data_IF_312047993489
#
_entry.id   IF_312047993489
#
_cell.length_a   1.000
_cell.length_b   1.000
_cell.length_c   1.000
_cell.angle_alpha   90.00
_cell.angle_beta   90.00
_cell.angle_gamma   90.00
#
_symmetry.space_group_name_H-M   'P 1'
#
loop_
_entity.id
_entity.type
_entity.pdbx_description
1 polymer ?
#
# COMPACT_ATOMS: atom_id res chain seq x y z
N UNK A 1 16.02 -3.56 -15.29
CA UNK A 1 15.01 -4.64 -14.57
C UNK A 1 15.47 -4.75 -13.10
N UNK A 2 17.27 -4.61 -12.76
CA UNK A 2 17.15 -4.84 -11.09
C UNK A 2 16.61 -3.75 -10.09
N UNK A 3 16.14 -2.59 -10.32
CA UNK A 3 15.06 -1.80 -9.53
C UNK A 3 13.53 -1.58 -9.62
N UNK A 4 13.16 -2.31 -10.46
CA UNK A 4 11.40 -1.85 -10.33
C UNK A 4 10.94 -3.01 -9.20
N UNK A 5 11.79 -4.54 -9.59
CA UNK A 5 11.42 -5.71 -8.22
C UNK A 5 11.62 -5.03 -7.20
N UNK A 6 13.29 -4.30 -6.92
CA UNK A 6 12.93 -3.76 -5.30
C UNK A 6 12.30 -3.03 -4.76
N UNK A 7 11.67 -2.08 -5.82
CA UNK A 7 10.41 -1.06 -5.21
C UNK A 7 9.58 -2.16 -4.55
N UNK A 8 8.78 -3.04 -5.96
CA UNK A 8 7.62 -3.99 -4.94
C UNK A 8 7.90 -4.39 -3.77
N UNK A 9 8.94 -5.46 -3.56
CA UNK A 9 9.10 -5.74 -2.39
C UNK A 9 9.13 -4.92 -1.47
N UNK A 10 9.98 -3.76 -1.60
CA UNK A 10 9.45 -2.55 -0.78
C UNK A 10 8.37 -1.88 0.07
N UNK A 11 7.68 -2.19 -1.05
CA UNK A 11 6.37 -1.93 -0.95
C UNK A 11 4.95 -3.18 -0.21
N UNK A 12 5.48 -4.08 -0.64
CA UNK A 12 5.04 -4.98 0.47
C UNK A 12 5.50 -5.36 1.80
N UNK A 13 6.74 -5.07 2.07
CA UNK A 13 7.38 -4.82 2.92
C UNK A 13 6.62 -3.71 3.82
N UNK A 14 6.19 -2.51 3.07
CA UNK A 14 5.79 -1.38 4.04
C UNK A 14 4.41 -1.53 4.23
N UNK A 15 3.50 -2.05 3.41
CA UNK A 15 2.09 -2.53 3.51
C UNK A 15 1.46 -3.23 4.90
N UNK A 16 2.72 -4.38 5.46
CA UNK A 16 2.32 -5.26 6.15
C UNK A 16 2.76 -4.32 7.45
N UNK A 17 3.21 -3.01 7.71
CA UNK A 17 3.40 -2.65 8.98
C UNK A 17 2.37 -1.41 9.00
N UNK A 18 2.31 -0.84 7.72
CA UNK A 18 1.34 0.39 7.78
C UNK A 18 -0.25 0.12 8.88
N UNK A 19 -0.95 -1.01 8.21
CA UNK A 19 -1.57 -1.66 8.99
C UNK A 19 -2.15 -1.85 10.60
N UNK A 20 -0.89 -2.05 10.94
CA UNK A 20 -0.70 -2.24 12.75
C UNK A 20 0.12 -0.71 13.23
N UNK A 21 0.69 0.30 12.52
CA UNK A 21 1.33 1.17 13.24
C UNK A 21 1.82 2.53 12.49
N UNK A 22 1.20 2.45 11.38
CA UNK A 22 1.64 3.68 10.25
C UNK A 22 0.31 3.91 9.94
N UNK A 23 -0.64 4.00 10.64
CA UNK A 23 -2.16 4.75 9.62
C UNK A 23 -1.91 5.53 8.92
N UNK A 24 -2.36 5.16 7.55
CA UNK A 24 -2.42 6.22 6.54
C UNK A 24 -0.99 6.82 6.16
N UNK A 25 0.50 6.26 6.46
CA UNK A 25 1.92 6.90 6.26
C UNK A 25 2.09 6.70 4.63
N UNK A 26 1.82 5.02 4.43
CA UNK A 26 2.30 4.06 2.93
C UNK A 26 1.24 4.86 2.33
N UNK A 27 -0.19 6.06 2.76
CA UNK A 27 -0.81 6.55 1.26
C UNK A 27 0.05 7.72 0.49
N UNK A 28 1.15 8.25 2.03
CA UNK A 28 2.08 9.76 0.95
C UNK A 28 3.04 8.88 0.75
N UNK A 29 3.41 7.85 0.24
CA UNK A 29 4.26 7.21 -0.17
C UNK A 29 4.65 7.11 -1.64
N UNK A 30 3.40 7.59 -1.86
CA UNK A 30 2.90 7.21 -3.92
C UNK A 30 1.91 8.40 -3.79
N UNK A 31 2.12 8.49 -5.44
CA UNK A 31 0.63 9.51 -5.95
C UNK A 31 0.34 8.71 -7.03
N UNK A 32 -0.82 9.01 -7.55
CA UNK A 32 -1.85 8.45 -9.22
C UNK A 32 -2.36 9.58 -9.30
N UNK A 33 -1.59 10.11 -10.80
CA UNK A 33 -2.38 11.45 -11.35
C UNK A 33 -2.72 10.84 -12.46
N UNK A 34 -4.14 10.76 -12.28
CA UNK A 34 -5.14 10.09 -13.23
C UNK A 34 -5.67 11.76 -14.04
N UNK A 35 -5.26 12.87 -13.84
CA UNK A 35 -5.55 13.80 -15.09
C UNK A 35 -4.50 14.34 -15.68
N UNK A 36 -3.27 13.47 -15.73
CA UNK A 36 -2.60 14.07 -16.55
C UNK A 36 -2.31 13.14 -17.88
N UNK A 37 -1.88 13.03 -18.87
CA UNK A 37 -1.99 12.53 -20.10
C UNK A 37 -1.06 11.19 -19.86
N UNK A 38 -1.67 9.86 -19.69
CA UNK A 38 -1.14 8.87 -19.77
C UNK A 38 0.33 8.66 -20.26
N UNK A 39 0.74 7.90 -20.03
CA UNK A 39 2.37 7.69 -20.66
C UNK A 39 2.53 6.31 -21.14
N UNK A 40 3.18 6.12 -22.53
CA UNK A 40 3.15 5.32 -23.27
C UNK A 40 4.29 4.10 -22.57
N UNK A 41 4.22 3.39 -22.36
CA UNK A 41 4.93 2.36 -21.71
C UNK A 41 5.45 0.64 -22.79
N UNK A 42 6.89 0.46 -23.06
CA UNK A 42 7.08 -0.75 -23.74
C UNK A 42 6.83 -1.86 -23.23
N UNK A 43 7.23 -1.72 -21.90
CA UNK A 43 7.48 -2.29 -20.98
C UNK A 43 6.46 -3.21 -19.76
N UNK A 44 6.90 -4.62 -19.71
CA UNK A 44 6.05 -5.78 -18.74
C UNK A 44 5.48 -4.92 -17.75
N UNK A 45 4.15 -4.68 -18.38
CA UNK A 45 2.65 -4.05 -17.03
C UNK A 45 3.08 -5.17 -15.94
N UNK A 46 3.46 -5.90 -15.60
CA UNK A 46 3.22 -7.06 -14.96
C UNK A 46 4.10 -6.08 -13.82
N UNK A 47 4.80 -5.51 -13.36
CA UNK A 47 5.46 -4.71 -12.29
C UNK A 47 4.41 -3.56 -11.46
N UNK A 48 3.87 -2.89 -12.41
CA UNK A 48 3.31 -2.18 -11.75
C UNK A 48 1.73 -2.36 -11.40
N UNK A 49 1.30 -3.28 -11.93
CA UNK A 49 0.16 -4.33 -11.59
C UNK A 49 -0.13 -4.61 -9.82
N UNK A 50 0.91 -5.06 -9.50
CA UNK A 50 0.65 -5.02 -7.84
C UNK A 50 0.50 -3.77 -6.79
N UNK A 51 1.09 -3.14 -7.45
CA UNK A 51 1.35 -1.58 -6.87
C UNK A 51 -0.08 -0.56 -7.22
N UNK A 52 -0.87 -0.65 -8.22
CA UNK A 52 -2.47 -0.48 -8.16
C UNK A 52 -3.12 -0.68 -7.64
N UNK A 53 -3.07 -2.74 -7.32
CA UNK A 53 -3.60 -3.26 -6.70
C UNK A 53 -3.59 -3.30 -5.17
N UNK A 54 -2.67 -2.85 -5.09
CA UNK A 54 -2.47 -2.50 -3.39
C UNK A 54 -3.13 -1.15 -3.31
N UNK A 55 -2.87 -0.32 -3.96
CA UNK A 55 -3.75 1.92 -3.56
C UNK A 55 -5.48 1.07 -4.07
N UNK A 56 -5.47 0.37 -5.00
CA UNK A 56 -7.00 0.14 -4.61
C UNK A 56 -7.55 -1.04 -3.69
N UNK A 57 -7.03 -1.16 -3.06
CA UNK A 57 -7.48 -2.56 -1.89
C UNK A 57 -7.67 -1.15 -0.68
N UNK A 58 -6.86 -0.29 -0.59
CA UNK A 58 -6.18 0.65 0.25
C UNK A 58 -7.68 1.56 0.29
N UNK A 59 -7.66 2.11 -0.95
CA UNK A 59 -8.87 2.92 -1.41
C UNK A 59 -10.34 2.34 -0.78
N UNK A 60 -10.74 1.37 -1.19
CA UNK A 60 -11.74 0.07 -0.69
C UNK A 60 -11.70 0.23 0.55
N UNK A 61 -10.72 -0.22 1.36
CA UNK A 61 -10.66 0.41 2.72
C UNK A 61 -11.29 1.29 3.56
N UNK A 62 -10.94 2.48 2.88
CA UNK A 62 -11.33 4.22 3.34
C UNK A 62 -13.10 4.24 2.80
N UNK A 63 -13.42 4.37 1.69
CA UNK A 63 -14.63 3.85 1.00
C UNK A 63 -15.58 3.31 1.93
N UNK A 64 -15.32 1.64 2.19
CA UNK A 64 -15.92 1.11 3.24
C UNK A 64 -15.74 1.96 4.88
N UNK A 65 -15.18 2.30 5.16
CA UNK A 65 -15.44 2.66 6.45
C UNK A 65 -16.19 4.29 6.41
N UNK A 66 -16.28 4.66 5.53
CA UNK A 66 -17.17 6.02 5.44
C UNK A 66 -19.00 5.01 4.78
N UNK A 67 -19.09 3.84 4.62
CA UNK A 67 -20.02 3.43 3.55
C UNK A 67 -20.20 3.41 2.50
N UNK A 68 -21.39 2.56 1.85
CA UNK A 68 -21.48 2.09 0.84
C UNK A 68 -22.49 3.00 0.34
N UNK A 69 -22.21 4.17 -1.11
CA UNK A 69 -23.44 4.64 -1.16
C UNK A 69 -24.57 3.97 -1.41
N UNK A 70 -25.83 4.61 -1.21
CA UNK A 70 -27.33 3.85 -1.56
C UNK A 70 -27.80 4.58 -2.83
N UNK A 71 -28.61 4.25 -3.31
CA UNK A 71 -29.41 4.52 -4.71
C UNK A 71 -30.67 3.91 -5.11
N UNK A 72 -31.66 5.15 -5.94
CA UNK A 72 -32.77 4.53 -6.11
C UNK A 72 -32.51 3.49 -7.16
N UNK A 73 -33.28 2.74 -6.99
CA UNK A 73 -33.00 1.60 -8.41
C UNK A 73 -34.10 1.34 -8.99
N UNK A 74 -34.68 1.37 -10.12
CA UNK A 74 -35.79 1.11 -10.77
C UNK A 74 -35.56 -0.23 -11.25
N UNK A 75 -36.66 -1.25 -10.66
CA UNK A 75 -36.55 -2.29 -10.77
C UNK A 75 -38.12 -3.45 -11.40
N UNK A 76 -38.21 -3.91 -12.41
CA UNK A 76 -38.87 -4.75 -12.97
C UNK A 76 -39.17 -6.07 -12.22
N UNK A 77 -40.17 -6.58 -11.90
CA UNK A 77 -40.35 -8.07 -11.00
C UNK A 77 -42.14 -8.37 -11.24
N UNK A 78 -41.86 -9.97 -11.57
CA UNK A 78 -42.98 -10.33 -11.86
C UNK A 78 -43.38 -11.22 -10.31
N UNK A 79 -43.96 -10.35 -9.63
CA UNK A 79 -44.72 -10.39 -8.43
C UNK A 79 -45.67 -11.56 -8.35
N UNK A 80 -45.70 -12.13 -6.98
CA UNK A 80 -46.68 -13.06 -6.98
C UNK A 80 -47.79 -12.67 -6.01
N UNK A 81 -48.98 -12.47 -6.49
CA UNK A 81 -50.09 -12.07 -5.16
C UNK A 81 -49.87 -10.76 -4.40
N UNK A 82 -48.76 -9.56 -5.21
CA UNK A 82 -48.53 -8.36 -4.98
C UNK A 82 -48.26 -7.50 -5.83
N UNK A 83 -48.96 -6.49 -5.65
CA UNK A 83 -48.69 -5.35 -6.59
C UNK A 83 -48.16 -3.91 -5.96
N UNK A 84 -46.83 -3.43 -6.34
CA UNK A 84 -45.48 -2.40 -5.94
C UNK A 84 -45.87 -1.86 -7.14
N UNK A 85 -45.61 -0.29 -6.79
CA UNK A 85 -45.11 0.47 -8.07
C UNK A 85 -45.84 0.73 -9.27
N UNK A 86 -45.86 0.35 -10.33
CA UNK A 86 -46.41 0.50 -11.68
C UNK A 86 -46.59 -0.74 -12.26
N UNK A 87 -48.18 -1.41 -13.07
CA UNK A 87 -47.72 -2.30 -13.75
C UNK A 87 -47.07 -1.91 -15.11
N UNK A 88 -46.55 -3.15 -15.62
CA UNK A 88 -45.89 -3.31 -16.69
C UNK A 88 -47.11 -4.05 -17.49
N UNK A 89 -48.24 -2.75 -18.43
CA UNK A 89 -49.02 -3.69 -19.38
C UNK A 89 -48.96 -4.47 -19.91
N UNK A 90 -47.33 -4.43 -21.21
CA UNK A 90 -46.96 -5.57 -21.96
C UNK A 90 -46.40 -5.99 -21.92
N UNK A 91 -46.04 -5.90 -20.44
CA UNK A 91 -45.00 -7.65 -20.33
C UNK A 91 -46.07 -8.29 -19.27
N UNK A 92 -47.01 -7.51 -18.56
CA UNK A 92 -47.84 -8.18 -17.74
C UNK A 92 -48.68 -9.36 -18.87
N UNK A 93 -49.32 -8.60 -19.91
CA UNK A 93 -50.29 -9.62 -21.46
C UNK A 93 -48.82 -10.82 -22.01
N UNK A 94 -47.92 -10.04 -22.28
CA UNK A 94 -46.82 -11.41 -22.56
C UNK A 94 -46.85 -12.37 -21.43
N UNK A 95 -46.09 -12.42 -20.07
CA UNK A 95 -46.16 -13.21 -19.24
C UNK A 95 -46.88 -13.44 -18.15
N UNK A 96 -48.39 -12.97 -18.24
CA UNK A 96 -49.18 -13.47 -16.94
C UNK A 96 -50.55 -13.82 -17.72
N UNK A 97 -51.18 -13.30 -18.71
CA UNK A 97 -52.30 -13.52 -19.13
C UNK A 97 -51.78 -14.44 -20.21
N UNK A 98 -51.68 -14.08 -21.65
CA UNK A 98 -51.41 -15.30 -22.05
C UNK A 98 -51.01 -16.49 -21.45
N UNK A 99 -50.68 -16.78 -20.46
CA UNK A 99 -50.38 -18.30 -19.91
C UNK A 99 -51.30 -18.16 -18.79
N UNK A 100 -52.39 -17.69 -18.70
CA UNK A 100 -53.46 -16.93 -17.27
C UNK A 100 -53.02 -17.38 -16.42
N UNK A 101 -51.90 -17.18 -15.70
CA UNK A 101 -51.16 -16.60 -14.46
C UNK A 101 -51.70 -16.05 -13.43
N UNK A 102 -52.98 -15.68 -13.17
CA UNK A 102 -53.76 -14.55 -12.70
C UNK A 102 -53.33 -13.56 -11.45
N UNK A 103 -52.65 -14.82 -10.78
CA UNK A 103 -52.36 -14.57 -9.45
C UNK A 103 -50.72 -13.57 -9.31
N UNK A 104 -50.00 -13.18 -10.45
CA UNK A 104 -48.87 -12.47 -11.00
C UNK A 104 -48.92 -11.05 -11.40
N UNK A 105 -48.17 -10.48 -10.78
CA UNK A 105 -48.24 -9.00 -11.61
C UNK A 105 -46.58 -8.45 -11.96
N UNK A 106 -46.49 -8.20 -13.35
CA UNK A 106 -45.40 -7.63 -13.38
C UNK A 106 -45.26 -6.21 -12.78
N UNK A 107 -44.72 -5.95 -12.21
CA UNK A 107 -44.72 -4.42 -11.43
C UNK A 107 -43.33 -3.71 -11.82
N UNK A 108 -43.21 -2.15 -11.86
CA UNK A 108 -41.82 -1.33 -11.88
C UNK A 108 -41.75 -0.97 -10.31
N UNK A 109 -41.08 -0.31 -10.00
CA UNK A 109 -41.00 -0.11 -8.62
C UNK A 109 -39.29 0.39 -8.45
N UNK A 110 -39.54 1.39 -7.56
CA UNK A 110 -37.88 1.80 -6.97
C UNK A 110 -37.80 1.35 -5.95
N UNK A 111 -36.38 0.72 -5.72
CA UNK A 111 -35.97 -0.16 -4.37
C UNK A 111 -34.67 0.99 -3.89
N UNK A 112 -34.23 1.98 -2.57
CA UNK A 112 -33.40 2.16 -2.32
C UNK A 112 -32.42 0.73 -1.52
N UNK A 113 -31.13 1.03 -2.34
CA UNK A 113 -30.60 -0.39 -2.38
C UNK A 113 -28.74 0.16 -2.47
N UNK A 114 -27.85 -0.66 -1.49
CA UNK A 114 -26.32 -0.53 -2.10
C UNK A 114 -26.44 -0.94 -3.80
N UNK A 115 -27.05 -1.95 -3.76
CA UNK A 115 -26.59 -2.62 -5.38
C UNK A 115 -26.94 -1.54 -6.53
N UNK A 116 -25.75 -1.14 -6.76
CA UNK A 116 -26.20 0.42 -7.99
C UNK A 116 -24.73 -0.21 -8.74
N UNK A 117 -25.14 0.33 -9.77
CA UNK A 117 -24.06 0.40 -10.93
C UNK A 117 -22.43 0.60 -10.47
N UNK A 118 -22.63 1.42 -9.73
CA UNK A 118 -21.00 1.92 -9.13
C UNK A 118 -20.20 0.87 -8.00
N UNK A 119 -21.09 0.82 -7.44
CA UNK A 119 -20.52 -0.83 -6.40
C UNK A 119 -20.46 -1.80 -6.94
N UNK A 120 -21.35 -2.19 -7.72
CA UNK A 120 -21.40 -3.46 -8.93
C UNK A 120 -19.84 -3.34 -9.53
N UNK A 121 -19.05 -2.12 -10.03
CA UNK A 121 -18.22 -2.38 -10.49
C UNK A 121 -17.11 -1.83 -9.78
N UNK A 122 -17.00 -1.46 -8.21
CA UNK A 122 -16.10 -1.72 -7.71
C UNK A 122 -15.69 -3.13 -7.01
N UNK A 123 -16.78 -4.17 -6.74
CA UNK A 123 -16.98 -5.06 -6.29
C UNK A 123 -16.49 -6.39 -7.45
N UNK A 124 -16.67 -6.25 -8.72
CA UNK A 124 -15.95 -6.71 -9.83
C UNK A 124 -14.33 -6.41 -9.89
N UNK A 125 -14.28 -4.90 -9.79
CA UNK A 125 -12.44 -5.28 -10.05
C UNK A 125 -11.99 -5.48 -8.53
N UNK A 126 -12.48 -5.54 -7.47
CA UNK A 126 -11.90 -6.14 -5.84
C UNK A 126 -12.18 -7.60 -6.04
N UNK A 127 -12.82 -8.20 -6.84
CA UNK A 127 -12.89 -9.71 -7.33
C UNK A 127 -11.61 -10.08 -7.90
N UNK A 128 -11.60 -9.09 -8.93
CA UNK A 128 -10.18 -9.48 -10.08
C UNK A 128 -9.05 -8.69 -9.12
N UNK A 129 -9.06 -7.64 -8.21
CA UNK A 129 -7.87 -8.02 -7.69
C UNK A 129 -7.54 -8.78 -7.13
N UNK A 130 -7.97 -9.63 -5.87
CA UNK A 130 -7.96 -10.58 -5.44
C UNK A 130 -7.31 -11.59 -5.69
N UNK A 131 -8.08 -12.31 -7.49
CA UNK A 131 -7.64 -13.37 -7.95
C UNK A 131 -6.63 -12.72 -8.68
N UNK A 132 -6.11 -11.84 -8.19
CA UNK A 132 -4.39 -11.71 -9.75
C UNK A 132 -3.12 -11.40 -8.25
N UNK A 133 -3.85 -10.68 -7.24
CA UNK A 133 -2.95 -10.52 -5.86
C UNK A 133 -2.65 -12.28 -5.36
N UNK A 134 -3.22 -13.28 -5.49
CA UNK A 134 -2.86 -14.63 -5.41
C UNK A 134 -1.92 -15.21 -6.87
N UNK A 135 -1.83 -15.12 -7.77
CA UNK A 135 -1.08 -15.27 -8.84
C UNK A 135 0.45 -14.34 -8.83
N UNK A 136 0.25 -12.93 -8.32
CA UNK A 136 1.41 -12.43 -8.61
C UNK A 136 1.86 -12.46 -7.71
N UNK A 137 2.15 -12.90 -6.36
CA UNK A 137 2.63 -12.60 -4.64
C UNK A 137 2.79 -14.31 -4.26
N UNK A 138 3.69 -14.69 -3.72
CA UNK A 138 4.33 -16.02 -3.41
C UNK A 138 3.28 -16.36 -2.08
N UNK A 139 3.08 -17.27 -2.14
CA UNK A 139 2.33 -17.97 -0.91
C UNK A 139 3.07 -17.23 0.28
N UNK A 140 2.81 -16.14 1.42
CA UNK A 140 3.46 -16.07 2.20
C UNK A 140 2.95 -15.79 3.46
N UNK A 141 3.32 -15.16 4.81
CA UNK A 141 2.13 -14.56 6.15
C UNK A 141 1.80 -13.12 5.48
N UNK A 142 2.82 -12.58 4.47
CA UNK A 142 1.81 -10.71 4.44
C UNK A 142 0.78 -11.08 3.25
N UNK A 143 0.69 -12.23 2.00
CA UNK A 143 -0.19 -12.28 1.20
C UNK A 143 -1.60 -12.35 2.03
N UNK A 144 -1.45 -13.19 3.15
CA UNK A 144 -2.63 -13.93 4.05
C UNK A 144 -2.83 -12.28 4.74
N UNK A 145 -2.46 -11.69 4.99
CA UNK A 145 -2.75 -10.23 5.32
C UNK A 145 -3.50 -9.60 4.87
N UNK A 146 -3.19 -9.21 3.06
CA UNK A 146 -3.68 -8.19 2.62
C UNK A 146 -4.99 -9.44 2.16
N UNK A 147 -4.83 -10.44 2.38
CA UNK A 147 -6.11 -11.28 1.80
C UNK A 147 -7.46 -10.93 2.96
N UNK A 148 -6.99 -10.98 3.91
CA UNK A 148 -7.75 -10.93 5.36
C UNK A 148 -8.00 -9.48 5.11
N UNK A 149 -7.67 -8.36 4.50
CA UNK A 149 -8.06 -6.96 4.26
C UNK A 149 -9.27 -7.42 3.18
N UNK A 150 -9.02 -7.59 2.07
CA UNK A 150 -9.56 -8.16 0.92
C UNK A 150 -10.95 -8.55 1.68
N UNK A 151 -11.00 -9.56 2.13
CA UNK A 151 -12.30 -10.25 3.04
C UNK A 151 -12.92 -9.40 3.48
N UNK A 152 -12.49 -8.67 4.38
CA UNK A 152 -13.00 -7.69 5.09
C UNK A 152 -13.80 -6.56 4.81
N UNK A 153 -13.36 -5.86 3.82
CA UNK A 153 -13.67 -5.53 2.60
C UNK A 153 -14.92 -6.32 1.86
N UNK A 154 -14.96 -7.26 1.09
CA UNK A 154 -15.86 -7.85 0.65
C UNK A 154 -17.19 -7.95 1.65
N UNK A 155 -16.92 -8.29 2.95
CA UNK A 155 -18.50 -8.25 3.87
C UNK A 155 -19.04 -6.81 3.59
N UNK A 156 -19.02 -6.17 2.74
CA UNK A 156 -19.45 -4.55 2.54
C UNK A 156 -20.51 -5.08 1.31
N UNK A 157 -20.18 -5.87 0.55
CA UNK A 157 -20.26 -6.12 -0.58
C UNK A 157 -21.04 -7.21 -0.59
N UNK A 158 -21.53 -7.82 -0.16
CA UNK A 158 -22.45 -9.29 0.07
C UNK A 158 -23.87 -8.92 -0.66
N UNK A 159 -24.26 -7.98 -0.35
CA UNK A 159 -25.94 -7.53 -1.40
C UNK A 159 -25.49 -7.12 -2.77
N UNK A 160 -24.56 -6.69 -3.06
CA UNK A 160 -24.24 -5.75 -4.39
C UNK A 160 -23.84 -7.14 -5.23
N UNK A 161 -24.16 -6.95 -6.45
CA UNK A 161 -23.75 -8.16 -7.87
C UNK A 161 -22.65 -7.73 -8.01
N UNK A 162 -22.13 -8.65 -8.80
CA UNK A 162 -20.51 -8.30 -9.45
C UNK A 162 -20.90 -8.14 -11.19
N UNK A 163 -22.21 -8.34 -11.75
CA UNK A 163 -22.39 -8.61 -12.72
C UNK A 163 -22.78 -6.74 -13.79
N UNK A 164 -21.67 -7.01 -14.37
CA UNK A 164 -21.73 -5.02 -14.79
C UNK A 164 -21.18 -5.04 -16.05
N UNK A 165 -21.73 -4.25 -17.15
CA UNK A 165 -20.65 -3.81 -18.11
C UNK A 165 -19.72 -2.78 -17.93
N UNK A 166 -18.69 -2.35 -17.89
CA UNK A 166 -17.34 -1.30 -17.04
C UNK A 166 -18.27 -0.25 -17.98
N UNK A 167 -18.15 0.02 -19.05
CA UNK A 167 -19.14 1.16 -19.99
C UNK A 167 -20.10 1.69 -19.69
N UNK A 168 -20.96 1.08 -18.95
CA UNK A 168 -22.25 1.44 -18.00
C UNK A 168 -22.06 2.53 -17.48
N UNK A 169 -20.99 2.56 -16.21
CA UNK A 169 -20.46 3.53 -15.44
C UNK A 169 -20.37 4.74 -15.66
N UNK A 170 -21.42 5.85 -15.61
CA UNK A 170 -21.05 6.80 -15.84
C UNK A 170 -20.82 7.76 -14.05
N UNK A 171 -20.04 7.78 -13.82
CA UNK A 171 -20.01 8.40 -12.52
C UNK A 171 -19.64 10.06 -12.73
N UNK A 172 -21.15 10.54 -12.32
CA UNK A 172 -21.08 12.05 -12.69
C UNK A 172 -20.78 12.61 -10.88
N UNK A 173 -19.73 13.36 -10.52
CA UNK A 173 -19.35 13.61 -9.36
C UNK A 173 -20.96 14.16 -8.52
N UNK A 174 -20.58 13.86 -7.04
CA UNK A 174 -21.64 14.15 -5.88
C UNK A 174 -20.95 14.87 -4.92
N UNK A 175 -21.81 14.98 -4.15
CA UNK A 175 -21.16 14.95 -2.48
C UNK A 175 -19.94 15.38 -2.20
N UNK A 176 -19.26 16.26 -1.52
CA UNK A 176 -18.25 15.94 -0.97
C UNK A 176 -17.53 14.64 0.10
N UNK A 177 -19.03 13.97 0.28
CA UNK A 177 -18.80 12.88 1.28
C UNK A 177 -18.18 11.95 0.10
N UNK A 178 -18.59 11.72 -1.10
CA UNK A 178 -18.08 10.54 -1.62
C UNK A 178 -16.93 11.26 -2.68
N UNK A 179 -15.83 11.98 -2.51
CA UNK A 179 -14.91 12.26 -3.41
C UNK A 179 -13.74 10.83 -3.20
N UNK A 180 -14.15 9.71 -2.39
CA UNK A 180 -13.44 8.45 -2.70
C UNK A 180 -13.78 7.82 -3.83
N UNK A 181 -15.13 7.82 -4.07
CA UNK A 181 -16.02 7.08 -4.75
C UNK A 181 -15.71 7.52 -6.55
N UNK A 182 -15.28 8.34 -6.95
CA UNK A 182 -14.36 8.88 -7.96
C UNK A 182 -13.35 8.60 -7.94
N UNK A 183 -12.19 8.62 -7.47
CA UNK A 183 -10.77 7.89 -7.51
C UNK A 183 -10.90 6.35 -7.48
N UNK A 184 -11.96 5.84 -6.86
CA UNK A 184 -11.94 4.50 -6.84
C UNK A 184 -12.50 3.52 -7.93
N UNK A 185 -13.54 4.37 -8.66
CA UNK A 185 -14.13 4.33 -9.85
C UNK A 185 -13.37 4.32 -11.41
N UNK A 186 -12.19 5.36 -11.04
CA UNK A 186 -11.16 5.76 -12.25
C UNK A 186 -10.21 4.48 -11.65
N UNK A 187 -9.81 4.04 -10.79
CA UNK A 187 -8.62 2.77 -10.62
C UNK A 187 -9.79 1.79 -10.71
N UNK A 188 -10.82 1.41 -10.71
CA UNK A 188 -11.19 -0.15 -10.87
C UNK A 188 -11.58 0.01 -12.70
N UNK A 189 -11.57 0.84 -12.64
CA UNK A 189 -12.17 1.01 -14.54
C UNK A 189 -10.70 0.70 -15.52
N UNK A 190 -9.68 1.05 -14.98
CA UNK A 190 -8.11 1.21 -15.09
C UNK A 190 -7.67 -0.25 -15.31
N UNK A 191 -8.36 -1.02 -14.06
CA UNK A 191 -7.53 -2.64 -13.29
C UNK A 191 -8.13 -2.74 -14.59
N UNK A 192 -9.76 -3.00 -14.40
CA UNK A 192 -10.36 -3.91 -15.75
C UNK A 192 -10.60 -3.35 -17.40
N UNK A 193 -10.23 -2.12 -17.15
CA UNK A 193 -9.29 -2.02 -19.17
C UNK A 193 -8.15 -2.82 -18.92
N UNK A 194 -7.31 -2.85 -18.21
CA UNK A 194 -5.70 -3.36 -18.82
C UNK A 194 -5.71 -4.97 -18.92
N UNK A 195 -6.98 -5.73 -17.99
CA UNK A 195 -7.64 -6.78 -18.10
C UNK A 195 -8.36 -7.48 -19.46
N UNK A 196 -9.28 -6.56 -19.97
CA UNK A 196 -9.87 -7.00 -20.60
C UNK A 196 -8.89 -7.16 -21.79
N UNK A 197 -8.26 -6.00 -21.83
CA UNK A 197 -7.25 -6.07 -23.44
C UNK A 197 -6.08 -7.47 -23.27
N UNK A 198 -5.74 -7.83 -21.87
CA UNK A 198 -4.60 -8.96 -21.91
C UNK A 198 -5.20 -10.20 -22.15
N UNK A 199 -6.40 -10.15 -22.01
CA UNK A 199 -7.19 -12.08 -22.50
C UNK A 199 -7.56 -11.96 -24.00
N UNK A 200 -7.81 -10.57 -24.65
CA UNK A 200 -8.34 -10.82 -26.16
C UNK A 200 -7.58 -10.29 -27.21
N UNK A 201 -6.34 -10.15 -26.60
CA UNK A 201 -4.96 -9.16 -27.54
C UNK A 201 -3.65 -9.87 -27.02
N UNK A 202 -2.71 -10.80 -27.29
CA UNK A 202 -1.57 -11.52 -27.36
C UNK A 202 -0.77 -10.56 -28.69
N UNK A 203 -1.25 -9.95 -28.97
CA UNK A 203 -0.48 -9.21 -30.19
C UNK A 203 -0.58 -7.37 -30.10
N UNK A 204 0.80 -7.32 -29.51
CA UNK A 204 0.82 -5.78 -29.66
C UNK A 204 0.40 -4.85 -29.56
N UNK A 205 -0.19 -4.14 -28.73
CA UNK A 205 -0.50 -2.49 -28.87
C UNK A 205 0.28 -1.88 -27.35
N UNK A 206 0.86 -0.90 -27.41
CA UNK A 206 1.23 0.08 -26.66
C UNK A 206 0.39 0.40 -25.29
N UNK A 207 0.61 0.06 -23.88
CA UNK A 207 0.10 0.25 -23.08
C UNK A 207 0.11 1.63 -22.45
N UNK A 208 -0.85 2.44 -22.10
CA UNK A 208 -0.90 3.39 -21.16
C UNK A 208 -0.84 3.09 -20.00
N UNK A 209 -0.02 3.88 -18.95
CA UNK A 209 0.07 4.46 -17.82
C UNK A 209 -0.39 4.82 -17.07
N UNK A 210 -1.06 5.60 -16.08
CA UNK A 210 -1.81 7.05 -15.66
C UNK A 210 -0.06 6.97 -14.65
N UNK A 211 0.81 8.32 -14.89
CA UNK A 211 1.42 9.36 -14.44
C UNK A 211 1.51 8.99 -12.91
N UNK A 212 2.65 8.43 -12.11
CA UNK A 212 3.06 7.81 -10.81
C UNK A 212 4.04 8.47 -10.37
N UNK A 213 4.04 8.91 -8.77
CA UNK A 213 5.46 8.54 -8.45
C UNK A 213 5.74 7.93 -7.46
N UNK A 214 6.73 8.02 -6.52
CA UNK A 214 7.10 7.49 -5.84
C UNK A 214 8.33 7.82 -4.88
N UNK A 215 7.77 8.69 -3.49
CA UNK A 215 8.84 8.65 -2.75
C UNK A 215 9.24 7.82 -1.95
N UNK A 216 10.97 7.57 -2.66
CA UNK A 216 11.46 6.88 -2.23
C UNK A 216 12.24 6.54 -0.43
N UNK A 217 12.24 7.88 -0.26
CA UNK A 217 12.71 8.19 1.27
C UNK A 217 11.46 7.57 1.99
N UNK A 218 10.63 7.99 1.97
CA UNK A 218 9.57 7.69 3.53
C UNK A 218 9.39 5.97 2.54
N UNK A 219 9.00 5.53 1.34
CA UNK A 219 9.54 3.58 1.52
C UNK A 219 10.37 3.61 1.90
N UNK A 220 11.48 4.28 1.94
CA UNK A 220 12.52 3.48 2.34
C UNK A 220 12.72 3.63 4.02
N UNK A 221 11.84 4.37 4.83
CA UNK A 221 11.63 4.28 6.28
C UNK A 221 10.47 3.44 6.35
N UNK A 222 9.21 3.08 5.73
CA UNK A 222 8.37 2.31 5.85
C UNK A 222 9.19 0.86 6.08
N UNK A 223 10.00 0.24 5.21
CA UNK A 223 10.80 -0.98 4.91
C UNK A 223 11.95 -0.88 6.26
N UNK A 224 12.68 -0.18 6.30
CA UNK A 224 13.27 0.15 7.93
C UNK A 224 12.50 -0.43 8.53
N UNK A 225 11.60 0.16 9.34
CA UNK A 225 10.70 0.20 10.16
C UNK A 225 9.67 -1.35 10.16
N UNK A 226 9.35 -1.68 9.12
CA UNK A 226 8.97 -3.38 8.98
C UNK A 226 10.31 -3.98 9.30
N UNK A 227 11.63 -4.23 9.06
CA UNK A 227 12.64 -4.90 9.58
C UNK A 227 12.60 -4.68 10.94
N UNK A 228 12.76 -3.13 11.31
CA UNK A 228 13.04 -3.14 13.06
C UNK A 228 12.35 -3.63 13.76
N UNK A 229 10.88 -3.07 12.81
CA UNK A 229 9.38 -3.64 14.04
C UNK A 229 9.06 -5.48 13.96
N UNK A 230 9.83 -6.12 12.97
CA UNK A 230 9.74 -7.44 13.32
C UNK A 230 11.09 -7.91 13.93
N UNK A 231 12.30 -7.51 14.01
CA UNK A 231 13.10 -7.62 15.11
C UNK A 231 13.03 -7.66 16.91
N UNK A 232 12.34 -6.25 16.81
CA UNK A 232 12.26 -5.66 17.56
C UNK A 232 11.04 -5.42 18.95
N UNK A 233 9.93 -5.59 17.56
CA UNK A 233 8.17 -5.02 17.83
C UNK A 233 8.04 -4.02 19.16
N UNK A 234 7.44 -4.16 19.93
CA UNK A 234 7.24 -2.74 20.83
C UNK A 234 7.98 -2.09 21.55
N UNK A 235 9.04 -2.61 21.09
CA UNK A 235 10.74 -1.73 21.39
C UNK A 235 11.05 -0.70 20.56
N UNK A 236 10.13 -0.85 19.25
CA UNK A 236 9.98 0.04 18.62
C UNK A 236 9.01 1.21 18.12
N UNK A 237 9.74 2.35 18.51
CA UNK A 237 8.21 3.24 18.08
C UNK A 237 8.66 3.89 16.63
N UNK A 238 7.38 4.50 15.82
CA UNK A 238 7.54 5.36 14.31
C UNK A 238 7.34 6.53 14.47
N UNK A 239 7.92 7.27 14.11
CA UNK A 239 7.38 8.54 13.59
C UNK A 239 7.00 9.57 15.35
N UNK A 240 7.66 9.33 16.03
CA UNK A 240 8.22 9.71 17.18
C UNK A 240 7.53 11.67 17.21
N UNK A 241 6.45 12.41 17.56
CA UNK A 241 6.83 13.47 17.64
C UNK A 241 7.98 14.40 18.85
N UNK A 242 8.42 15.31 18.34
CA UNK A 242 9.32 16.19 18.86
C UNK A 242 8.42 17.43 19.10
N UNK A 243 9.76 18.15 19.90
CA UNK A 243 9.26 19.86 19.34
C UNK A 243 8.85 20.59 18.24
N UNK A 244 7.77 21.45 18.05
CA UNK A 244 7.05 22.39 17.20
C UNK A 244 6.92 21.71 15.97
N UNK A 245 6.30 20.38 15.70
CA UNK A 245 6.14 19.73 14.33
C UNK A 245 7.18 18.25 13.68
N UNK A 246 8.74 18.52 14.69
CA UNK A 246 9.41 17.88 14.00
C UNK A 246 8.76 16.21 14.74
N UNK A 247 9.43 15.22 13.71
CA UNK A 247 9.34 14.05 14.22
C UNK A 247 10.48 13.29 13.57
N UNK A 248 11.20 12.07 14.92
CA UNK A 248 12.55 11.41 14.38
C UNK A 248 11.80 10.12 13.72
N UNK A 249 12.31 9.24 12.70
CA UNK A 249 11.94 8.20 12.15
C UNK A 249 11.62 7.16 13.08
N UNK A 250 12.77 6.75 13.88
CA UNK A 250 12.54 6.01 14.88
C UNK A 250 13.19 5.83 15.88
N UNK A 251 12.23 5.34 17.27
CA UNK A 251 13.52 5.28 18.99
C UNK A 251 13.36 3.64 18.87
N UNK A 252 14.44 3.31 19.59
CA UNK A 252 14.48 2.04 20.06
C UNK A 252 14.29 2.38 21.80
N UNK A 253 13.12 2.07 22.51
CA UNK A 253 12.99 2.28 23.74
C UNK A 253 13.83 1.57 24.65
N UNK A 254 14.22 0.30 24.41
CA UNK A 254 15.34 -0.51 25.63
C UNK A 254 16.69 0.11 25.39
N UNK A 255 16.95 0.61 24.30
CA UNK A 255 18.74 0.29 24.22
C UNK A 255 18.91 1.79 24.09
N UNK A 256 17.63 2.90 24.34
CA UNK A 256 17.98 4.27 24.30
C UNK A 256 18.25 4.50 22.97
N UNK A 257 17.89 4.28 22.11
CA UNK A 257 18.64 4.75 20.46
C UNK A 257 17.59 5.55 19.87
N UNK A 258 18.07 7.05 19.25
CA UNK A 258 17.24 7.74 18.09
C UNK A 258 18.05 6.86 16.82
N UNK A 259 16.66 6.91 16.00
CA UNK A 259 17.10 6.38 14.86
C UNK A 259 16.78 6.96 14.00
N UNK A 260 17.19 7.40 12.73
CA UNK A 260 17.06 8.12 11.63
C UNK A 260 17.47 6.93 10.23
N UNK A 261 16.58 7.10 9.33
CA UNK A 261 17.09 6.42 7.78
C UNK A 261 17.03 7.43 6.54
N UNK A 262 18.17 7.18 5.87
CA UNK A 262 18.31 8.17 5.13
C UNK A 262 18.22 7.48 3.71
N UNK A 263 17.45 7.42 2.92
CA UNK A 263 17.74 7.10 1.54
C UNK A 263 18.45 7.70 0.56
N UNK A 264 19.89 7.54 1.17
CA UNK A 264 21.09 7.82 -0.08
C UNK A 264 22.07 7.11 -0.49
N UNK A 265 21.82 6.14 -1.83
CA UNK A 265 22.60 4.96 -2.19
C UNK A 265 23.98 5.47 -1.98
N UNK A 266 24.15 6.44 -2.23
CA UNK A 266 26.08 7.04 -2.26
C UNK A 266 26.49 7.29 -1.15
N UNK A 267 26.05 7.01 0.41
CA UNK A 267 26.07 7.88 1.49
C UNK A 267 27.59 7.77 2.21
N UNK A 268 28.20 6.61 1.65
CA UNK A 268 29.68 6.57 1.89
C UNK A 268 30.44 7.08 0.94
N UNK A 269 30.31 7.63 0.20
CA UNK A 269 31.15 8.30 -0.73
C UNK A 269 31.05 10.08 -0.42
N UNK A 270 30.27 10.14 -0.08
CA UNK A 270 30.19 11.90 0.21
C UNK A 270 30.03 12.18 1.84
N UNK A 271 31.30 12.75 2.56
CA UNK A 271 31.64 13.31 3.23
C UNK A 271 30.60 14.39 3.75
N UNK A 272 30.28 15.40 2.49
CA UNK A 272 29.55 16.74 2.74
C UNK A 272 28.01 16.57 3.01
N UNK A 273 27.67 14.88 2.59
CA UNK A 273 26.41 14.62 2.66
C UNK A 273 25.85 13.90 3.67
N UNK A 274 26.89 14.04 4.69
CA UNK A 274 26.49 13.08 6.04
C UNK A 274 26.43 13.98 6.97
N UNK A 275 27.07 15.46 7.10
CA UNK A 275 27.41 16.51 8.05
C UNK A 275 25.56 17.13 8.14
N UNK A 276 24.70 17.15 7.56
CA UNK A 276 23.43 17.59 7.65
C UNK A 276 22.62 16.59 8.50
N UNK A 277 22.93 15.69 8.25
CA UNK A 277 22.18 14.44 8.98
C UNK A 277 22.48 14.06 10.20
N UNK A 278 24.14 14.19 10.95
CA UNK A 278 24.32 14.47 11.89
C UNK A 278 23.93 15.61 12.82
N UNK A 279 23.74 16.81 12.24
CA UNK A 279 23.36 17.44 12.42
C UNK A 279 22.14 17.96 12.55
N UNK A 280 20.96 17.05 12.21
CA UNK A 280 19.78 16.50 12.03
C UNK A 280 19.07 15.87 13.29
N UNK A 281 20.00 14.35 13.38
CA UNK A 281 19.87 13.74 14.20
C UNK A 281 20.27 14.17 15.83
N UNK A 282 21.74 14.96 15.71
CA UNK A 282 21.76 15.44 16.60
C UNK A 282 20.90 16.81 17.76
N UNK A 283 20.27 17.57 16.75
CA UNK A 283 18.89 18.45 17.75
C UNK A 283 17.96 16.56 18.01
N UNK A 284 17.44 16.09 17.48
CA UNK A 284 16.37 14.88 18.18
C UNK A 284 16.97 14.51 19.38
N UNK A 285 18.59 14.15 19.77
CA UNK A 285 18.87 13.34 20.59
C UNK A 285 19.07 14.90 21.90
N UNK A 286 18.54 15.98 21.55
CA UNK A 286 18.09 17.14 22.80
C UNK A 286 16.98 17.36 22.86
N UNK A 287 15.99 17.06 22.06
CA UNK A 287 14.45 17.40 22.25
C UNK A 287 13.85 16.54 23.15
N UNK A 288 13.60 17.47 24.22
CA UNK A 288 12.78 16.78 25.69
C UNK A 288 11.77 15.61 25.18
N UNK A 289 10.83 16.03 24.34
CA UNK A 289 10.08 15.87 23.81
C UNK A 289 9.95 13.94 23.36
N UNK A 290 11.48 13.81 22.38
CA UNK A 290 11.55 12.61 22.54
C UNK A 290 11.91 11.97 23.34
N UNK A 291 12.85 12.33 24.30
CA UNK A 291 13.87 11.87 24.93
C UNK A 291 13.07 11.25 26.60
N UNK A 292 11.55 12.14 26.60
CA UNK A 292 10.56 11.51 27.55
C UNK A 292 10.11 10.07 27.18
N UNK A 293 10.41 9.66 25.97
CA UNK A 293 10.00 8.52 25.61
C UNK A 293 10.89 7.26 26.16
N UNK A 294 12.36 7.68 26.74
CA UNK A 294 12.99 6.79 27.03
C UNK A 294 12.84 6.40 29.09
N UNK A 295 11.84 7.52 29.60
CA UNK A 295 11.97 7.33 30.89
C UNK A 295 12.29 8.90 31.65
N UNK A 296 11.20 9.14 32.82
CA UNK A 296 11.72 10.56 33.54
C UNK A 296 13.09 10.59 33.90
N UNK A 297 13.88 9.41 34.93
CA UNK A 297 15.04 8.72 34.96
C UNK A 297 16.42 9.15 34.25
N UNK A 298 15.86 8.94 32.76
CA UNK A 298 17.10 9.72 31.68
C UNK A 298 17.61 10.82 31.66
N UNK A 299 16.09 11.63 32.05
CA UNK A 299 16.22 13.05 31.46
C UNK A 299 17.01 13.87 32.85
N UNK A 300 16.99 13.11 33.91
CA UNK A 300 17.41 13.84 35.51
C UNK A 300 18.97 13.25 35.06
N UNK A 301 19.19 12.16 35.10
CA UNK A 301 20.97 11.72 34.94
C UNK A 301 21.64 12.28 33.72
N UNK A 302 21.25 13.45 32.76
CA UNK A 302 22.19 13.55 31.57
C UNK A 302 22.45 12.63 31.04
N UNK A 303 22.05 11.86 30.32
CA UNK A 303 23.20 10.87 30.50
C UNK A 303 23.14 10.71 28.64
N UNK A 304 24.25 10.38 27.57
CA UNK A 304 24.34 11.17 26.42
C UNK A 304 23.11 9.79 25.92
N UNK A 305 22.87 10.50 24.78
CA UNK A 305 22.00 9.55 23.74
C UNK A 305 23.16 9.18 22.89
N UNK A 306 22.39 7.66 22.18
CA UNK A 306 22.76 6.87 21.06
C UNK A 306 22.25 7.38 20.08
N UNK A 307 23.09 7.63 18.92
CA UNK A 307 22.46 7.70 17.68
C UNK A 307 22.34 6.80 16.37
N UNK A 308 22.16 6.20 15.64
CA UNK A 308 22.17 5.53 14.13
C UNK A 308 21.51 5.75 13.40
N UNK A 309 22.29 5.88 12.18
CA UNK A 309 22.01 6.22 11.03
C UNK A 309 21.80 5.08 10.28
N UNK A 310 20.43 4.64 9.52
CA UNK A 310 20.57 3.81 8.92
C UNK A 310 20.11 4.45 7.63
N UNK A 311 20.90 3.61 6.45
CA UNK A 311 20.95 3.67 5.16
C UNK A 311 21.30 2.07 4.04
N UNK A 312 20.65 2.49 2.97
CA UNK A 312 20.67 1.20 1.89
C UNK A 312 21.78 0.92 1.28
N UNK A 313 22.38 -0.05 1.90
CA UNK A 313 23.34 -1.18 1.03
C UNK A 313 23.28 -0.70 -0.48
N UNK A 314 24.73 -0.11 -1.26
CA UNK A 314 24.58 -0.20 -2.61
C UNK A 314 24.71 -1.36 -3.30
N UNK A 315 24.18 -1.84 -3.99
CA UNK A 315 24.54 -3.13 -4.81
C UNK A 315 25.49 -2.78 -6.21
N UNK A 316 25.30 -1.55 -6.24
CA UNK A 316 26.38 -1.29 -7.20
C UNK A 316 27.90 -0.74 -7.06
N UNK A 317 28.12 -0.39 -5.94
CA UNK A 317 29.43 0.01 -5.56
C UNK A 317 30.36 -1.70 -4.96
N UNK A 318 29.52 -2.50 -4.88
CA UNK A 318 30.42 -3.91 -4.64
C UNK A 318 30.97 -4.59 -6.12
N UNK A 319 29.51 -4.32 -7.04
CA UNK A 319 30.11 -4.93 -7.90
C UNK A 319 31.64 -4.67 -9.07
N UNK A 320 32.08 -3.46 -8.61
CA UNK A 320 33.07 -2.58 -9.27
C UNK A 320 34.04 -3.00 -8.37
N UNK A 321 34.42 -3.17 -7.18
CA UNK A 321 35.47 -3.59 -6.60
C UNK A 321 36.20 -5.02 -6.42
N UNK A 322 35.10 -6.30 -6.59
CA UNK A 322 36.01 -7.42 -6.50
C UNK A 322 35.22 -8.38 -7.90
N UNK A 323 35.54 -8.48 -8.87
CA UNK A 323 35.42 -9.88 -10.17
C UNK A 323 35.61 -10.98 -9.24
N UNK A 324 36.46 -10.77 -8.60
CA UNK A 324 37.12 -12.49 -8.30
C UNK A 324 35.88 -13.67 -7.17
N UNK A 325 35.45 -12.28 -6.50
CA UNK A 325 34.63 -13.08 -5.33
C UNK A 325 33.05 -12.98 -5.29
N UNK A 326 32.49 -12.36 -6.54
CA UNK A 326 31.18 -12.25 -6.39
C UNK A 326 30.05 -13.65 -6.28
N UNK A 327 30.47 -14.68 -6.78
CA UNK A 327 29.88 -15.72 -6.38
C UNK A 327 30.22 -16.78 -5.15
N UNK A 328 30.52 -16.53 -4.28
CA UNK A 328 30.81 -16.83 -2.50
C UNK A 328 29.97 -15.51 -1.83
N UNK A 329 30.39 -14.12 -2.26
CA UNK A 329 29.35 -13.31 -1.73
C UNK A 329 27.90 -13.42 -1.65
N UNK A 330 26.82 -13.77 -2.89
CA UNK A 330 25.64 -13.67 -3.70
C UNK A 330 25.02 -15.19 -2.38
N UNK A 331 25.96 -16.26 -2.26
CA UNK A 331 25.26 -17.26 -1.45
C UNK A 331 25.76 -17.19 -0.14
N UNK A 332 26.53 -16.51 0.20
CA UNK A 332 26.50 -16.00 1.80
C UNK A 332 25.26 -14.91 2.03
N UNK A 333 25.22 -13.95 0.97
CA UNK A 333 23.68 -13.28 0.83
C UNK A 333 22.27 -13.68 1.00
N UNK A 334 22.18 -15.21 0.54
CA UNK A 334 20.82 -15.87 0.66
C UNK A 334 20.65 -16.10 1.82
N UNK A 335 22.21 -16.75 3.00
CA UNK A 335 21.60 -16.52 4.73
C UNK A 335 21.31 -15.64 5.47
N UNK A 336 21.72 -14.44 4.53
CA UNK A 336 21.33 -13.16 5.40
C UNK A 336 19.73 -12.69 5.00
N UNK A 337 18.65 -13.17 4.89
CA UNK A 337 17.41 -12.94 5.41
C UNK A 337 17.21 -12.76 7.00
N UNK A 338 18.06 -12.93 7.86
CA UNK A 338 18.16 -12.76 9.49
C UNK A 338 19.47 -11.45 9.43
N UNK A 339 19.05 -10.50 8.75
CA UNK A 339 19.75 -9.10 8.24
C UNK A 339 20.05 -8.60 9.97
N UNK A 340 18.97 -8.69 10.87
CA UNK A 340 18.57 -8.10 12.34
C UNK A 340 18.34 -9.20 13.10
N UNK A 341 19.74 -9.87 13.76
CA UNK A 341 19.26 -11.22 14.97
C UNK A 341 18.75 -10.23 15.97
N UNK A 342 17.16 -11.25 15.84
CA UNK A 342 16.41 -10.85 16.92
C UNK A 342 16.80 -10.83 18.67
N UNK A 343 18.55 -11.25 19.06
CA UNK A 343 18.69 -11.50 20.61
C UNK A 343 19.90 -10.66 20.70
N UNK A 344 20.71 -9.65 19.49
CA UNK A 344 21.38 -8.86 19.39
C UNK A 344 20.97 -7.56 19.16
N UNK A 345 22.06 -6.91 20.26
CA UNK A 345 21.60 -5.41 20.60
C UNK A 345 22.16 -4.85 19.10
N UNK A 346 20.93 -3.91 18.72
CA UNK A 346 20.92 -2.90 17.45
C UNK A 346 22.32 -2.27 17.20
N UNK A 347 22.65 -1.38 18.58
CA UNK A 347 23.86 -0.73 18.51
C UNK A 347 25.00 -1.56 18.21
N UNK A 348 24.82 -2.53 18.69
CA UNK A 348 26.45 -3.40 18.52
C UNK A 348 26.52 -4.11 17.04
N UNK A 349 25.44 -4.44 16.12
CA UNK A 349 25.44 -4.28 14.77
C UNK A 349 25.94 -3.30 13.91
N UNK A 350 25.79 -2.22 14.33
CA UNK A 350 26.53 -1.00 14.25
C UNK A 350 27.93 -0.63 13.80
N UNK A 351 28.32 0.30 12.60
CA UNK A 351 29.88 0.54 12.53
C UNK A 351 29.94 1.89 13.19
N UNK A 352 30.78 2.20 13.68
CA UNK A 352 30.90 3.54 14.44
C UNK A 352 31.48 4.43 13.71
N UNK A 353 30.81 6.31 13.95
CA UNK A 353 31.80 6.78 12.86
C UNK A 353 32.71 7.83 13.64
N UNK A 354 34.03 7.74 13.17
CA UNK A 354 35.09 8.27 13.32
C UNK A 354 35.31 9.40 14.13
N UNK A 355 34.75 10.14 13.79
CA UNK A 355 34.81 11.42 14.32
C UNK A 355 33.35 12.09 15.06
N UNK A 356 32.46 10.99 15.50
CA UNK A 356 31.27 11.83 16.12
C UNK A 356 31.23 10.35 17.30
N UNK A 357 31.20 10.98 18.49
CA UNK A 357 30.73 10.37 19.84
C UNK A 357 29.40 9.96 19.79
N UNK A 358 29.27 8.72 20.13
CA UNK A 358 27.81 8.35 20.44
C UNK A 358 27.07 8.25 19.10
N UNK A 359 27.67 8.02 17.94
CA UNK A 359 27.26 8.07 16.76
C UNK A 359 27.79 6.28 16.16
N UNK A 360 26.87 6.10 15.37
CA UNK A 360 26.85 5.21 14.61
C UNK A 360 26.01 4.72 13.46
N UNK A 361 26.63 4.24 12.12
CA UNK A 361 25.77 3.77 10.95
C UNK A 361 25.41 2.44 10.94
N UNK A 362 24.64 1.75 9.89
CA UNK A 362 24.09 0.47 9.68
C UNK A 362 23.55 0.68 8.48
N UNK A 363 24.31 -0.01 7.44
CA UNK A 363 23.68 -0.40 6.49
C UNK A 363 22.66 -1.40 6.27
N UNK A 364 21.29 -1.63 5.57
CA UNK A 364 20.18 -2.48 5.11
C UNK A 364 20.53 -2.82 3.79
N UNK A 365 20.87 -4.33 3.17
CA UNK A 365 20.26 -4.81 2.34
C UNK A 365 18.96 -4.23 1.95
N UNK A 366 19.16 -3.90 0.33
CA UNK A 366 17.02 -3.77 -0.51
C UNK A 366 17.32 -4.99 -0.86
N UNK A 367 15.93 -5.40 -1.22
CA UNK A 367 15.61 -6.66 -1.95
C UNK A 367 16.53 -6.72 -3.09
N UNK A 368 17.07 -7.72 -3.50
CA UNK A 368 17.14 -8.00 -4.54
C UNK A 368 16.44 -9.04 -5.29
N UNK A 369 16.73 -8.56 -6.71
CA UNK A 369 15.98 -9.82 -7.56
C UNK A 369 16.80 -10.96 -7.58
N UNK A 370 16.13 -11.79 -7.25
CA UNK A 370 16.37 -13.53 -7.63
C UNK A 370 16.20 -14.24 -9.05
#
# INVERSE_FOLDING_TARGET
MGSEMCIRDRFMAALSVDSKHGEGYFSKCYGIDFDKSPIETTENLSQLTPLLLVHYVTLMEQLVRYGLKRDYVIITKNLKNKVKGSLVISQQIKKNIIYQRKNRNVCTYQVYTTDIPANRLLKRALLFAQAMLLKLLPSNKRTGELQARINKIMTAFVNVSDNIEVSAVKYCGGSKLFRYYEQAIKVAKDILHRYDYSLSNISKKNHFTPCFWIDMSRLFELYVYSKLYHAYQDNIRFQVPGYRKTAVDFIHIGERLIIDAKYKPKYEMSYTGIVPDIREISGYSRDLSILKNFGSDFIVSNKEVRCLIIYPQNAFTDLIRNDDNILQELQEMDSMNEFLTTNTSLWNQASPMKYFRNFRKLRIPLPTVV
#
